data_IF_243615069968
#
_entry.id   IF_243615069968
#
_cell.length_a   1.000
_cell.length_b   1.000
_cell.length_c   1.000
_cell.angle_alpha   90.00
_cell.angle_beta   90.00
_cell.angle_gamma   90.00
#
_symmetry.space_group_name_H-M   'P 1'
#
loop_
_entity.id
_entity.type
_entity.pdbx_description
1 polymer ?
#
# COMPACT_ATOMS: atom_id res chain seq x y z
N UNK A 1 1.71 -4.73 13.65
CA UNK A 1 3.16 -5.51 13.23
C UNK A 1 2.31 -6.45 11.66
N UNK A 2 1.37 -6.97 11.06
CA UNK A 2 1.06 -7.47 10.03
C UNK A 2 0.70 -6.61 9.42
N UNK A 3 0.00 -5.25 9.75
CA UNK A 3 -0.28 -4.24 8.79
C UNK A 3 1.15 -3.65 7.87
N UNK A 4 2.06 -3.45 8.51
CA UNK A 4 3.45 -2.88 8.31
C UNK A 4 4.15 -4.02 7.74
N UNK A 5 4.19 -5.03 7.71
CA UNK A 5 4.77 -5.80 6.38
C UNK A 5 3.93 -6.23 5.70
N UNK A 6 2.99 -5.97 5.38
CA UNK A 6 1.98 -6.01 3.85
C UNK A 6 2.35 -4.68 3.46
N UNK A 7 2.81 -3.48 3.91
CA UNK A 7 2.67 -2.29 3.38
C UNK A 7 4.43 -2.51 2.80
N UNK A 8 5.43 -3.05 3.68
CA UNK A 8 6.83 -3.35 2.98
C UNK A 8 7.16 -3.88 1.59
N UNK A 9 5.58 -5.52 1.97
CA UNK A 9 5.67 -6.51 0.78
C UNK A 9 5.15 -5.54 -0.45
N UNK A 10 4.17 -4.58 -0.64
CA UNK A 10 3.33 -4.08 -1.37
C UNK A 10 4.33 -2.83 -2.13
N UNK A 11 5.37 -2.12 -1.12
CA UNK A 11 6.74 -1.40 -2.14
C UNK A 11 7.54 -1.96 -3.01
N UNK A 12 7.48 -2.99 -1.82
CA UNK A 12 8.39 -4.06 -3.10
C UNK A 12 8.33 -4.44 -4.39
N UNK A 13 6.63 -4.90 -4.32
CA UNK A 13 5.62 -4.99 -5.37
C UNK A 13 6.02 -4.06 -6.16
N UNK A 14 5.55 -2.80 -5.64
CA UNK A 14 5.44 -1.25 -6.86
C UNK A 14 6.62 -1.24 -6.89
N UNK A 15 8.08 -1.38 -6.40
CA UNK A 15 9.06 -1.20 -7.23
C UNK A 15 9.55 -2.00 -8.38
N UNK A 16 9.15 -3.14 -8.35
CA UNK A 16 9.32 -4.64 -9.16
C UNK A 16 8.71 -4.15 -10.62
N UNK A 17 7.14 -3.51 -9.70
CA UNK A 17 6.16 -3.10 -11.26
C UNK A 17 6.76 -1.70 -12.08
N UNK A 18 7.27 -1.03 -11.36
CA UNK A 18 7.68 0.49 -11.96
C UNK A 18 9.23 0.20 -12.73
N UNK A 19 10.08 -1.07 -12.56
CA UNK A 19 11.17 -0.87 -13.41
C UNK A 19 11.00 -2.27 -14.38
N UNK A 20 9.57 -2.94 -14.34
CA UNK A 20 8.91 -3.96 -16.10
C UNK A 20 8.16 -2.40 -16.60
N UNK A 21 7.57 -1.73 -16.17
CA UNK A 21 6.98 -0.48 -16.97
C UNK A 21 8.20 0.39 -16.94
N UNK A 22 9.39 0.43 -16.72
CA UNK A 22 10.29 2.09 -17.44
C UNK A 22 11.16 0.79 -18.82
N UNK A 23 11.31 -0.60 -18.29
CA UNK A 23 11.82 -1.40 -19.67
C UNK A 23 10.61 -1.56 -20.69
N UNK A 24 9.24 -1.45 -20.45
CA UNK A 24 8.19 -1.99 -21.61
C UNK A 24 8.20 -0.72 -22.20
N UNK A 25 8.62 0.81 -21.36
CA UNK A 25 8.37 2.05 -22.09
C UNK A 25 9.44 1.93 -23.08
N UNK A 26 10.59 1.79 -22.91
CA UNK A 26 12.04 2.18 -23.42
C UNK A 26 11.90 0.72 -24.65
N UNK A 27 11.17 -0.32 -24.09
CA UNK A 27 10.88 -0.91 -26.01
C UNK A 27 9.86 -0.27 -26.79
N UNK A 28 8.79 0.15 -26.17
CA UNK A 28 7.67 0.96 -26.69
C UNK A 28 7.97 2.06 -27.82
N UNK A 29 9.47 2.84 -26.92
CA UNK A 29 9.77 4.08 -28.03
C UNK A 29 10.93 3.39 -28.76
N UNK A 30 11.20 2.24 -29.17
CA UNK A 30 12.69 1.82 -29.82
C UNK A 30 13.73 1.62 -29.32
N UNK A 31 13.92 2.23 -28.12
CA UNK A 31 15.37 2.45 -27.10
C UNK A 31 15.75 1.31 -26.99
N UNK A 32 15.17 -0.37 -27.10
CA UNK A 32 15.86 -1.24 -27.09
C UNK A 32 16.54 -2.15 -28.28
N UNK A 33 17.49 -3.10 -28.28
CA UNK A 33 17.81 -3.32 -29.68
C UNK A 33 17.08 -4.50 -29.81
N UNK A 34 15.75 -4.58 -28.88
CA UNK A 34 14.75 -5.74 -29.56
C UNK A 34 14.17 -5.76 -30.77
N UNK A 35 14.71 -5.87 -31.90
CA UNK A 35 13.49 -5.52 -33.35
C UNK A 35 12.57 -6.59 -33.50
N UNK A 36 12.28 -6.83 -32.68
CA UNK A 36 11.03 -8.42 -32.43
C UNK A 36 10.09 -8.53 -31.67
N UNK A 37 10.17 -7.51 -31.09
CA UNK A 37 8.52 -7.89 -29.98
C UNK A 37 7.44 -7.15 -31.07
N UNK A 38 6.26 -8.62 -30.65
CA UNK A 38 4.84 -7.84 -31.83
C UNK A 38 4.27 -6.33 -30.81
N UNK A 39 3.65 -5.72 -31.50
CA UNK A 39 2.80 -4.57 -30.78
C UNK A 39 1.57 -4.70 -30.01
N UNK A 40 1.31 -5.72 -30.70
CA UNK A 40 -0.01 -6.47 -30.09
C UNK A 40 0.70 -6.97 -28.30
N UNK A 41 1.60 -7.43 -28.50
CA UNK A 41 1.95 -8.46 -27.27
C UNK A 41 2.53 -7.45 -26.09
N UNK A 42 3.19 -6.14 -26.62
CA UNK A 42 3.76 -4.76 -26.01
C UNK A 42 2.39 -4.31 -25.38
N UNK A 43 1.38 -3.92 -25.99
CA UNK A 43 -0.01 -3.14 -25.25
C UNK A 43 -0.55 -4.26 -24.20
N UNK A 44 -0.32 -5.71 -24.41
CA UNK A 44 -1.34 -6.88 -23.74
C UNK A 44 0.09 -6.60 -22.34
N UNK A 45 1.14 -6.88 -22.73
CA UNK A 45 1.95 -6.64 -21.58
C UNK A 45 1.66 -5.14 -20.86
N UNK A 46 1.71 -4.30 -21.38
CA UNK A 46 1.48 -2.91 -21.01
C UNK A 46 -0.05 -2.53 -19.87
N UNK A 47 -1.08 -3.91 -20.89
CA UNK A 47 -2.47 -3.60 -19.75
C UNK A 47 -2.43 -4.59 -18.89
N UNK A 48 -1.77 -5.49 -18.32
CA UNK A 48 -1.41 -6.35 -17.47
C UNK A 48 -0.72 -5.41 -16.22
N UNK A 49 0.47 -4.34 -16.79
CA UNK A 49 1.49 -3.77 -15.99
C UNK A 49 0.06 -2.73 -15.36
N UNK A 50 -0.59 -1.96 -15.88
CA UNK A 50 -1.62 -1.43 -15.49
C UNK A 50 -2.47 -1.61 -14.66
N UNK A 51 -3.30 -3.06 -15.13
CA UNK A 51 -4.11 -3.40 -14.23
C UNK A 51 -3.11 -3.83 -12.86
N UNK A 52 -2.05 -4.72 -12.87
CA UNK A 52 -1.40 -4.71 -11.62
C UNK A 52 -0.85 -3.59 -10.72
N UNK A 53 -1.02 -2.19 -11.49
CA UNK A 53 -0.55 -0.96 -10.54
C UNK A 53 -2.04 -0.34 -10.11
N UNK A 54 -2.79 -0.81 -10.79
CA UNK A 54 -4.57 -0.06 -10.21
C UNK A 54 -5.16 -1.27 -8.88
N UNK A 55 -4.67 -2.43 -9.05
CA UNK A 55 -4.74 -3.56 -7.90
C UNK A 55 -3.55 -3.14 -6.87
N UNK A 56 -2.44 -2.77 -6.41
CA UNK A 56 -2.09 -2.54 -5.99
C UNK A 56 -2.20 -1.00 -5.37
N UNK A 57 -2.38 -0.16 -6.06
CA UNK A 57 -2.88 1.13 -5.18
C UNK A 57 -4.39 0.98 -4.42
N UNK A 58 -5.13 -0.24 -5.26
CA UNK A 58 -6.95 -0.05 -4.55
C UNK A 58 -5.96 -0.76 -2.72
N UNK A 59 -5.08 -1.83 -2.99
CA UNK A 59 -4.76 -2.78 -1.93
C UNK A 59 -3.84 -1.51 -0.22
N UNK A 60 -3.38 -0.90 -1.73
CA UNK A 60 -2.17 0.22 -0.57
C UNK A 60 -3.53 0.89 -0.24
N UNK A 61 -4.77 1.78 -0.56
CA UNK A 61 -5.65 2.42 0.43
C UNK A 61 -6.29 1.73 1.16
N UNK A 62 -6.35 0.60 0.95
CA UNK A 62 -6.86 -0.38 1.88
C UNK A 62 -6.02 -0.50 3.16
N UNK A 63 -4.92 -1.03 3.26
CA UNK A 63 -3.90 -1.05 4.40
C UNK A 63 -3.98 0.32 5.17
N UNK A 64 -3.45 1.52 4.48
CA UNK A 64 -4.06 2.69 5.06
C UNK A 64 -4.78 3.03 6.05
N UNK A 65 -5.91 3.07 5.86
CA UNK A 65 -6.97 2.71 6.03
C UNK A 65 -7.29 1.95 7.71
N UNK A 66 -6.80 0.89 7.70
CA UNK A 66 -6.72 -0.41 8.51
C UNK A 66 -5.63 0.35 9.31
N UNK A 67 -4.52 0.55 9.10
CA UNK A 67 -3.77 1.41 9.74
C UNK A 67 -3.78 2.45 10.42
N UNK A 68 -4.55 3.65 10.20
CA UNK A 68 -5.46 4.69 11.11
C UNK A 68 -6.60 3.99 11.74
N UNK A 69 -7.20 3.29 11.38
CA UNK A 69 -8.09 2.54 12.41
C UNK A 69 -7.58 2.06 13.94
N UNK A 70 -6.41 1.15 13.46
CA UNK A 70 -5.44 0.86 14.75
C UNK A 70 -5.09 2.20 15.56
N UNK A 71 -4.51 2.43 14.88
CA UNK A 71 -3.95 4.01 15.91
C UNK A 71 -5.18 4.59 16.54
N UNK A 72 -6.78 4.82 15.92
CA UNK A 72 -7.73 5.58 16.38
C UNK A 72 -8.04 4.78 17.74
N UNK A 73 -8.53 3.11 17.65
CA UNK A 73 -8.61 2.24 18.31
C UNK A 73 -7.46 2.56 19.67
N UNK A 74 -6.28 2.50 19.23
CA UNK A 74 -5.17 2.56 20.79
C UNK A 74 -5.57 3.60 21.25
N UNK A 75 -5.93 4.96 20.40
CA UNK A 75 -5.91 6.15 21.10
C UNK A 75 -6.99 6.59 21.82
N UNK A 76 -8.55 6.08 21.74
CA UNK A 76 -9.45 6.03 22.35
C UNK A 76 -9.30 4.91 24.11
N UNK A 77 -8.49 3.58 23.55
CA UNK A 77 -8.20 2.94 24.71
C UNK A 77 -7.43 3.58 25.76
N UNK A 78 -6.54 4.37 25.47
CA UNK A 78 -5.29 4.67 26.47
C UNK A 78 -6.23 6.00 27.09
N UNK A 79 -7.28 6.94 26.18
CA UNK A 79 -8.24 7.99 26.86
C UNK A 79 -8.87 7.35 28.05
N UNK A 80 -9.97 6.16 27.34
CA UNK A 80 -10.80 5.44 28.21
C UNK A 80 -10.03 4.92 29.34
N UNK A 81 -8.58 4.54 29.54
CA UNK A 81 -7.91 3.86 30.35
C UNK A 81 -8.06 5.53 31.56
N UNK A 82 -7.49 6.60 31.24
CA UNK A 82 -7.22 7.59 31.71
C UNK A 82 -8.58 8.05 32.63
N UNK A 83 -9.55 7.76 31.77
CA UNK A 83 -10.86 8.82 32.23
C UNK A 83 -10.87 7.71 33.67
N UNK A 84 -11.36 6.58 33.57
CA UNK A 84 -11.07 5.42 34.74
C UNK A 84 -10.24 5.99 35.77
N UNK A 85 -9.18 6.22 35.32
CA UNK A 85 -8.50 6.60 36.35
C UNK A 85 -8.72 7.42 37.18
N UNK A 86 -8.93 8.72 36.83
CA UNK A 86 -9.48 9.46 37.54
C UNK A 86 -10.82 9.38 37.69
N UNK A 87 -11.81 9.22 37.19
CA UNK A 87 -13.18 8.54 37.86
C UNK A 87 -12.67 7.67 39.61
N UNK A 88 -11.94 6.95 39.26
CA UNK A 88 -11.17 5.87 40.50
C UNK A 88 -10.60 7.17 41.50
N UNK A 89 -9.79 7.84 41.26
CA UNK A 89 -9.59 8.88 42.57
C UNK A 89 -10.74 9.63 42.56
N UNK A 90 -11.63 10.21 42.15
CA UNK A 90 -12.37 11.10 42.18
C UNK A 90 -13.39 10.14 43.12
N UNK A 91 -14.17 9.46 42.94
CA UNK A 91 -14.79 7.90 44.19
C UNK A 91 -13.73 7.27 45.24
N UNK A 92 -13.03 7.98 45.96
CA UNK A 92 -11.65 7.55 46.93
C UNK A 92 -11.98 8.91 47.47
N UNK A 93 -11.86 9.99 46.97
CA UNK A 93 -11.66 11.27 47.28
C UNK A 93 -13.48 11.85 47.97
N UNK A 94 -14.43 11.42 47.43
CA UNK A 94 -15.83 11.80 48.22
C UNK A 94 -16.45 10.76 49.19
#
# INVERSE_FOLDING_TARGET
>A
QAVQRQLEELEERQRALEISGVELERELRGEADSGTKDETQMLHEWFELVLEKNKLMRYESELLIIAQELELEDHQSRLEQKLREKMAIDGKSK
#
